data_IF_598712012360
#
_entry.id   IF_598712012360
#
_cell.length_a   1.000
_cell.length_b   1.000
_cell.length_c   1.000
_cell.angle_alpha   90.00
_cell.angle_beta   90.00
_cell.angle_gamma   90.00
#
_symmetry.space_group_name_H-M   'P 1'
#
loop_
_entity.id
_entity.type
_entity.pdbx_description
1 polymer ?
#
# COMPACT_ATOMS: atom_id res chain seq x y z
N UNK A 1 19.81 -3.84 11.20
CA UNK A 1 19.55 -2.20 10.82
C UNK A 1 18.19 -2.12 10.21
N UNK A 2 17.35 -0.93 10.75
CA UNK A 2 16.25 -0.34 10.09
C UNK A 2 16.59 0.38 9.20
N UNK A 3 15.89 0.52 7.85
CA UNK A 3 16.59 1.10 6.83
C UNK A 3 16.02 2.87 7.13
N UNK A 4 15.05 3.02 7.79
CA UNK A 4 14.71 4.27 8.44
C UNK A 4 15.15 4.50 9.98
N UNK A 5 15.57 5.61 10.30
CA UNK A 5 15.98 5.64 11.55
C UNK A 5 14.47 6.72 11.98
N UNK A 6 14.22 6.43 13.29
CA UNK A 6 13.33 6.92 13.58
C UNK A 6 13.63 8.44 14.14
N UNK A 7 13.15 9.22 14.24
CA UNK A 7 13.53 10.87 14.61
C UNK A 7 13.42 10.83 16.20
N UNK A 8 14.68 12.07 16.63
CA UNK A 8 14.10 12.26 18.36
C UNK A 8 12.95 13.04 18.37
N UNK A 9 11.73 14.06 17.83
CA UNK A 9 10.60 14.23 18.01
C UNK A 9 9.54 12.88 17.83
N UNK A 10 9.51 12.03 17.19
CA UNK A 10 8.84 10.87 17.01
C UNK A 10 9.09 9.90 18.30
N UNK A 11 10.37 9.63 18.86
CA UNK A 11 10.22 8.85 20.01
C UNK A 11 9.74 9.58 20.82
N UNK A 12 10.01 10.70 21.13
CA UNK A 12 9.43 11.93 22.00
C UNK A 12 8.08 11.56 22.23
N UNK A 13 6.93 11.60 21.49
CA UNK A 13 6.14 11.67 21.18
C UNK A 13 5.56 10.25 21.08
N UNK A 14 5.93 8.89 21.02
CA UNK A 14 5.84 7.56 21.45
C UNK A 14 5.78 7.54 22.71
N UNK A 15 6.85 8.02 23.43
CA UNK A 15 7.19 7.68 24.63
C UNK A 15 6.08 8.60 25.74
N UNK A 16 5.72 9.89 24.94
CA UNK A 16 4.59 10.62 25.98
C UNK A 16 3.41 10.18 25.67
N UNK A 17 2.79 9.62 24.28
CA UNK A 17 1.70 8.91 24.24
C UNK A 17 1.39 7.57 25.10
N UNK A 18 2.59 6.54 25.26
CA UNK A 18 2.82 5.54 25.47
C UNK A 18 3.21 5.57 27.23
N UNK A 19 3.03 6.49 28.03
CA UNK A 19 2.90 6.76 29.42
C UNK A 19 2.29 5.89 30.46
N UNK A 20 2.96 4.73 31.32
CA UNK A 20 2.11 4.15 32.11
C UNK A 20 1.25 4.40 32.83
N UNK A 21 1.17 5.56 33.47
CA UNK A 21 0.06 6.41 34.33
C UNK A 21 -0.91 7.40 32.92
N UNK A 22 -2.30 7.20 33.10
CA UNK A 22 -3.17 7.63 32.24
C UNK A 22 -3.30 9.01 32.83
N UNK A 23 -2.76 9.55 34.07
CA UNK A 23 -3.09 11.08 34.10
C UNK A 23 -2.24 12.08 33.42
N UNK A 24 -0.74 11.08 33.17
CA UNK A 24 0.53 11.81 32.43
C UNK A 24 0.91 11.67 31.30
N UNK A 25 -0.28 10.94 30.46
CA UNK A 25 0.26 10.51 29.70
C UNK A 25 -0.42 11.46 28.38
N UNK A 26 0.59 12.38 27.16
CA UNK A 26 -0.19 12.98 26.62
C UNK A 26 -1.50 13.14 25.80
N UNK A 27 -2.02 13.95 26.34
CA UNK A 27 -3.57 14.29 26.30
C UNK A 27 -4.54 13.84 27.20
N UNK A 28 -4.19 13.82 28.25
CA UNK A 28 -4.83 13.39 29.33
C UNK A 28 -5.51 14.91 29.60
N UNK A 29 -4.35 16.20 30.10
CA UNK A 29 -4.75 17.05 30.71
C UNK A 29 -5.57 18.45 29.93
N UNK A 30 -5.10 18.99 28.29
CA UNK A 30 -5.92 19.30 27.52
C UNK A 30 -6.61 18.45 25.83
N UNK A 31 -6.73 17.13 26.34
CA UNK A 31 -7.15 16.43 25.13
C UNK A 31 -5.94 16.91 23.95
N UNK A 32 -6.47 16.07 22.59
CA UNK A 32 -5.68 16.86 21.32
C UNK A 32 -4.77 18.23 20.88
N UNK A 33 -5.47 18.74 22.16
CA UNK A 33 -4.67 20.22 21.29
C UNK A 33 -2.86 19.91 21.81
N UNK A 34 -3.16 19.35 23.18
CA UNK A 34 -1.46 18.78 23.47
C UNK A 34 -0.87 18.10 22.20
N UNK A 35 -1.59 16.86 21.51
CA UNK A 35 -0.76 16.16 20.80
C UNK A 35 -0.67 17.38 19.55
N UNK A 36 -1.73 18.26 19.54
CA UNK A 36 -0.96 18.71 17.52
C UNK A 36 -0.01 19.91 18.38
N UNK A 37 0.50 20.21 19.83
CA UNK A 37 1.54 21.20 19.84
C UNK A 37 2.79 20.58 19.99
N UNK A 38 3.07 19.44 19.86
CA UNK A 38 4.25 18.72 20.25
C UNK A 38 5.12 18.87 18.99
N UNK A 39 6.26 18.71 19.03
CA UNK A 39 7.35 19.53 17.74
C UNK A 39 7.21 18.31 17.08
N UNK A 40 6.83 17.15 17.07
CA UNK A 40 6.83 16.32 16.00
C UNK A 40 5.80 16.54 14.82
N UNK A 41 4.91 17.61 15.28
CA UNK A 41 3.47 18.10 13.85
C UNK A 41 4.08 19.27 13.73
N UNK A 42 5.36 20.02 14.18
CA UNK A 42 5.39 21.45 13.98
C UNK A 42 5.13 22.11 12.42
N UNK A 43 5.72 21.15 11.42
CA UNK A 43 5.38 21.16 10.05
C UNK A 43 3.54 20.95 9.94
N UNK A 44 3.12 20.69 10.37
CA UNK A 44 1.68 20.69 10.21
C UNK A 44 0.77 21.56 10.41
N UNK A 45 0.24 22.22 9.41
CA UNK A 45 -1.02 22.71 9.58
C UNK A 45 -2.47 22.27 9.46
N UNK A 46 -2.95 22.09 11.15
CA UNK A 46 -4.05 20.99 11.05
C UNK A 46 -5.12 22.07 10.76
N UNK A 47 -5.24 23.38 10.69
CA UNK A 47 -6.61 23.98 10.65
C UNK A 47 -6.82 23.87 8.77
N UNK A 48 -5.75 23.79 8.44
CA UNK A 48 -5.72 23.41 6.75
C UNK A 48 -5.33 22.20 6.32
N UNK A 49 -5.60 21.47 6.78
CA UNK A 49 -4.97 19.94 6.65
C UNK A 49 -5.30 18.86 5.03
N UNK A 50 -7.01 19.55 5.02
CA UNK A 50 -7.85 19.12 3.87
C UNK A 50 -7.12 19.67 2.82
N UNK A 51 -6.12 20.85 2.84
CA UNK A 51 -5.54 22.06 1.61
C UNK A 51 -4.04 21.26 1.24
N UNK A 52 -3.51 20.73 2.36
CA UNK A 52 -2.22 20.27 1.93
C UNK A 52 -2.19 19.01 1.29
N UNK A 53 -1.11 19.49 0.42
CA UNK A 53 -0.53 18.06 -0.76
C UNK A 53 -0.38 16.73 0.39
N UNK A 54 -0.85 15.45 0.34
CA UNK A 54 -0.78 14.21 0.79
C UNK A 54 0.21 14.02 0.48
N UNK A 55 1.30 12.74 1.39
CA UNK A 55 2.70 12.79 0.81
C UNK A 55 2.47 11.34 -0.04
N UNK A 56 1.43 10.75 -0.39
CA UNK A 56 1.05 9.75 -1.30
C UNK A 56 -0.56 9.91 -2.15
N UNK A 57 -0.33 10.19 -3.36
CA UNK A 57 -1.47 9.91 -4.04
C UNK A 57 -1.70 9.44 -4.82
N UNK A 58 -2.44 8.26 -4.40
CA UNK A 58 -3.00 7.03 -5.26
C UNK A 58 -3.21 7.14 -7.18
N UNK A 59 -3.21 6.57 -7.55
CA UNK A 59 -3.23 6.40 -9.11
C UNK A 59 -4.49 5.58 -9.11
N UNK A 60 -5.58 6.32 -10.12
CA UNK A 60 -6.98 5.58 -9.74
C UNK A 60 -7.03 5.20 -11.18
N UNK A 61 -7.64 4.41 -11.96
CA UNK A 61 -8.09 4.11 -13.44
C UNK A 61 -9.69 4.08 -13.58
N UNK A 62 -10.12 4.28 -12.53
CA UNK A 62 -11.73 5.13 -12.80
C UNK A 62 -12.78 5.13 -11.23
N UNK A 63 -13.83 5.18 -11.17
CA UNK A 63 -14.62 5.03 -10.03
C UNK A 63 -14.97 3.89 -9.29
N UNK A 64 -14.70 2.59 -10.63
CA UNK A 64 -14.48 1.44 -9.60
C UNK A 64 -13.18 0.78 -9.71
N UNK A 65 -12.05 1.47 -9.12
CA UNK A 65 -11.02 0.84 -9.20
C UNK A 65 -10.46 0.43 -7.07
N UNK A 66 -10.53 -0.75 -7.52
CA UNK A 66 -10.22 -1.52 -6.37
C UNK A 66 -8.84 -1.88 -6.04
N UNK A 67 -8.16 -1.68 -7.08
CA UNK A 67 -6.64 -2.45 -6.64
C UNK A 67 -5.65 -2.03 -6.01
N UNK A 68 -6.26 -0.90 -5.03
CA UNK A 68 -5.44 -0.62 -3.44
C UNK A 68 -6.06 -1.61 -2.64
N UNK A 69 -7.27 -2.25 -2.49
CA UNK A 69 -7.95 -3.16 -2.10
C UNK A 69 -7.34 -4.73 -1.85
N UNK A 70 -7.43 -5.72 -0.91
CA UNK A 70 -6.85 -6.74 -0.88
C UNK A 70 -7.96 -7.26 -1.83
N UNK A 71 -8.24 -8.50 -2.86
CA UNK A 71 -9.47 -9.26 -3.42
C UNK A 71 -9.67 -10.47 -2.88
N UNK A 72 -10.48 -10.25 -2.11
CA UNK A 72 -11.40 -11.27 -2.08
C UNK A 72 -11.53 -12.11 -2.40
N UNK A 73 -11.10 -13.53 -2.42
CA UNK A 73 -11.91 -14.59 -2.71
C UNK A 73 -12.96 -14.92 -2.11
N UNK A 74 -14.00 -15.31 -2.19
CA UNK A 74 -14.90 -15.90 -1.71
C UNK A 74 -14.60 -17.30 -1.36
N UNK A 75 -15.02 -17.93 -0.35
CA UNK A 75 -14.57 -19.50 -0.03
C UNK A 75 -15.59 -20.52 -0.88
N UNK A 76 -15.44 -21.00 -1.65
CA UNK A 76 -16.51 -21.98 -2.26
C UNK A 76 -17.05 -22.38 -0.95
N UNK A 77 -18.37 -22.12 -0.85
CA UNK A 77 -19.35 -23.16 -0.28
C UNK A 77 -19.30 -24.20 -0.02
N UNK A 78 -18.79 -24.95 -1.46
CA UNK A 78 -18.78 -26.11 -1.35
C UNK A 78 -17.30 -27.14 -0.87
N UNK A 79 -16.43 -26.13 -0.28
CA UNK A 79 -15.27 -26.48 -0.09
C UNK A 79 -15.07 -26.83 1.50
N UNK A 80 -15.10 -28.13 1.45
CA UNK A 80 -14.86 -28.12 2.96
C UNK A 80 -13.64 -27.29 3.87
N UNK A 81 -13.93 -26.81 5.24
CA UNK A 81 -12.65 -26.34 5.98
C UNK A 81 -11.45 -26.98 6.14
N UNK A 82 -11.44 -27.96 5.17
CA UNK A 82 -9.77 -29.00 5.04
C UNK A 82 -9.01 -27.50 5.66
N UNK A 83 -8.09 -27.61 6.36
CA UNK A 83 -6.82 -26.53 6.71
C UNK A 83 -6.09 -27.17 5.27
N UNK A 84 -6.00 -27.69 4.91
CA UNK A 84 -4.92 -28.46 3.58
C UNK A 84 -4.80 -27.36 2.45
N UNK A 85 -5.80 -26.04 2.19
CA UNK A 85 -5.28 -25.34 1.25
C UNK A 85 -4.32 -24.35 1.55
N UNK A 86 -3.37 -24.70 2.57
CA UNK A 86 -2.44 -23.28 2.94
C UNK A 86 -1.53 -23.36 1.78
N UNK A 87 -1.33 -24.70 1.56
CA UNK A 87 0.34 -25.50 1.18
C UNK A 87 0.74 -24.69 -0.52
N UNK A 88 -0.28 -23.98 -1.06
CA UNK A 88 -0.01 -23.51 -2.33
C UNK A 88 0.15 -21.62 -2.57
N UNK A 89 0.26 -21.54 -1.43
CA UNK A 89 0.87 -19.61 -1.44
C UNK A 89 2.04 -19.72 -2.30
N UNK A 90 2.15 -20.26 -3.16
CA UNK A 90 3.31 -19.48 -4.30
C UNK A 90 3.19 -17.95 -3.85
N UNK A 91 4.58 -17.81 -3.68
CA UNK A 91 4.77 -16.12 -3.65
C UNK A 91 4.54 -15.61 -4.61
N UNK A 92 3.01 -14.63 -4.65
CA UNK A 92 2.65 -13.56 -6.17
C UNK A 92 3.50 -13.08 -6.26
N UNK A 93 4.37 -13.67 -7.36
CA UNK A 93 5.36 -12.38 -8.08
C UNK A 93 4.73 -11.73 -9.14
N UNK A 94 5.29 -10.34 -9.18
CA UNK A 94 4.15 -9.22 -10.24
C UNK A 94 4.37 -9.77 -11.58
N UNK A 95 3.81 -10.32 -12.06
CA UNK A 95 4.22 -10.34 -13.79
C UNK A 95 4.33 -9.42 -14.08
N UNK A 96 6.21 -9.43 -14.25
CA UNK A 96 6.20 -8.02 -15.43
C UNK A 96 5.49 -8.23 -16.62
N UNK A 97 5.17 -7.18 -17.07
CA UNK A 97 4.62 -6.78 -18.07
C UNK A 97 4.36 -7.59 -18.84
N UNK A 98 2.95 -7.78 -19.87
CA UNK A 98 2.19 -8.73 -20.63
C UNK A 98 2.05 -7.37 -21.75
N UNK A 99 3.56 -7.21 -22.09
CA UNK A 99 3.64 -6.99 -23.76
C UNK A 99 4.36 -8.17 -24.21
N UNK A 100 4.18 -8.93 -24.80
CA UNK A 100 4.16 -10.25 -25.39
C UNK A 100 4.92 -9.82 -26.37
N UNK A 101 6.70 -9.46 -27.06
CA UNK A 101 7.24 -9.51 -27.97
C UNK A 101 7.60 -11.33 -28.24
N UNK A 102 6.38 -11.08 -29.36
CA UNK A 102 6.57 -12.47 -29.66
C UNK A 102 7.65 -12.82 -30.50
N UNK A 103 8.62 -13.76 -30.77
CA UNK A 103 10.11 -13.72 -31.12
C UNK A 103 9.91 -12.86 -32.66
N UNK A 104 11.58 -12.31 -33.25
CA UNK A 104 11.52 -11.80 -34.44
C UNK A 104 11.14 -13.31 -35.67
N UNK A 105 11.75 -14.57 -35.02
CA UNK A 105 11.20 -15.43 -35.75
C UNK A 105 9.79 -15.92 -36.61
N UNK A 106 9.06 -15.22 -35.48
CA UNK A 106 7.36 -15.48 -35.67
C UNK A 106 7.03 -14.28 -36.26
N UNK A 107 7.59 -13.44 -36.28
CA UNK A 107 7.16 -12.16 -37.34
C UNK A 107 7.44 -12.21 -38.77
N UNK A 108 8.76 -13.06 -39.05
CA UNK A 108 9.34 -13.39 -40.40
C UNK A 108 8.86 -14.69 -40.96
N UNK A 109 8.12 -14.94 -40.52
CA UNK A 109 7.14 -16.23 -40.80
C UNK A 109 5.83 -16.19 -41.37
N UNK A 110 5.39 -14.56 -40.38
CA UNK A 110 3.83 -14.17 -40.92
C UNK A 110 4.37 -13.32 -42.37
N UNK A 111 5.36 -12.87 -42.19
CA UNK A 111 5.58 -12.03 -43.24
C UNK A 111 5.09 -12.29 -44.81
N UNK A 112 6.68 -13.77 -44.36
CA UNK A 112 6.21 -14.88 -45.70
C UNK A 112 5.65 -15.31 -46.08
N UNK A 113 4.42 -15.84 -45.32
CA UNK A 113 3.04 -16.06 -45.92
C UNK A 113 1.91 -15.77 -46.25
N UNK A 114 2.44 -14.21 -46.40
CA UNK A 114 1.45 -13.31 -46.89
C UNK A 114 1.66 -13.02 -48.33
N UNK A 115 3.27 -13.05 -48.71
CA UNK A 115 3.58 -13.39 -49.67
C UNK A 115 3.46 -13.86 -50.60
N UNK A 116 3.27 -15.20 -50.52
CA UNK A 116 2.92 -16.42 -51.35
C UNK A 116 1.56 -16.70 -51.16
N UNK A 117 0.67 -15.89 -50.90
CA UNK A 117 -0.73 -15.89 -51.32
C UNK A 117 -1.68 -15.08 -51.93
N UNK A 118 -0.95 -14.85 -53.18
CA UNK A 118 -2.18 -14.21 -54.26
C UNK A 118 -1.30 -15.13 -56.19
#
# INVERSE_FOLDING_TARGET
MHRYKVSKNAKDLIKELLDVDSEDRLGSKYGASEIKQHDFFSNIKFALIRNMTPPIIPRLNGRRDTSYFYQYKPYDDDVPDDWGYAAEQKFYTPKKNQMKLTSLDDITSSINKMKEGN
#
